data_IF_840053744883
#
_entry.id   IF_840053744883
#
_cell.length_a   1.000
_cell.length_b   1.000
_cell.length_c   1.000
_cell.angle_alpha   90.00
_cell.angle_beta   90.00
_cell.angle_gamma   90.00
#
_symmetry.space_group_name_H-M   'P 1'
#
loop_
_entity.id
_entity.type
_entity.pdbx_description
1 polymer ?
#
# COMPACT_ATOMS: atom_id res chain seq x y z
N UNK A 1 -18.02 -25.41 -22.80
CA UNK A 1 -18.76 -24.03 -22.82
C UNK A 1 -19.35 -23.60 -23.95
N UNK A 2 -20.84 -24.21 -23.89
CA UNK A 2 -21.82 -23.76 -25.10
C UNK A 2 -21.99 -21.91 -25.15
N UNK A 3 -22.56 -21.42 -26.43
CA UNK A 3 -22.42 -19.86 -26.68
C UNK A 3 -23.28 -19.66 -25.73
N UNK A 4 -24.87 -20.09 -24.92
CA UNK A 4 -25.14 -19.54 -24.41
C UNK A 4 -25.19 -19.61 -23.02
N UNK A 5 -24.56 -20.28 -22.36
CA UNK A 5 -23.53 -20.43 -20.87
C UNK A 5 -22.73 -19.32 -20.65
N UNK A 6 -21.99 -19.17 -22.26
CA UNK A 6 -21.14 -17.84 -21.99
C UNK A 6 -21.96 -16.59 -22.20
N UNK A 7 -23.20 -16.44 -22.80
CA UNK A 7 -23.90 -15.01 -22.20
C UNK A 7 -24.53 -14.94 -20.77
N UNK A 8 -24.68 -16.32 -20.92
CA UNK A 8 -25.69 -16.12 -19.06
C UNK A 8 -24.54 -15.73 -18.15
N UNK A 9 -23.24 -16.24 -18.24
CA UNK A 9 -22.16 -15.68 -17.58
C UNK A 9 -22.06 -14.28 -17.48
N UNK A 10 -22.33 -13.51 -18.68
CA UNK A 10 -22.29 -12.03 -19.00
C UNK A 10 -23.36 -10.96 -18.66
N UNK A 11 -24.15 -11.69 -19.35
CA UNK A 11 -25.86 -11.20 -18.58
C UNK A 11 -26.33 -10.56 -17.57
N UNK A 12 -26.27 -12.08 -16.38
CA UNK A 12 -27.14 -12.51 -15.59
C UNK A 12 -26.39 -11.09 -14.45
N UNK A 13 -24.75 -10.96 -14.32
CA UNK A 13 -24.09 -10.71 -13.42
C UNK A 13 -23.95 -8.85 -13.87
N UNK A 14 -23.81 -8.67 -14.88
CA UNK A 14 -23.78 -7.53 -15.72
C UNK A 14 -25.21 -6.80 -15.59
N UNK A 15 -26.73 -7.36 -15.46
CA UNK A 15 -27.50 -6.98 -15.13
C UNK A 15 -27.91 -6.61 -13.28
N UNK A 16 -27.12 -7.49 -12.39
CA UNK A 16 -27.57 -7.52 -11.44
C UNK A 16 -26.40 -6.01 -10.75
N UNK A 17 -25.04 -5.67 -10.99
CA UNK A 17 -24.46 -4.89 -11.45
C UNK A 17 -25.14 -3.39 -11.97
N UNK A 18 -25.72 -3.58 -12.59
CA UNK A 18 -26.55 -2.32 -13.97
C UNK A 18 -27.97 -1.86 -12.69
N UNK A 19 -28.29 -2.79 -12.25
CA UNK A 19 -29.49 -2.68 -11.15
C UNK A 19 -28.76 -1.58 -9.79
N UNK A 20 -27.60 -2.33 -9.01
CA UNK A 20 -26.94 -1.84 -8.08
C UNK A 20 -26.29 -0.38 -8.39
N UNK A 21 -25.73 -0.33 -9.72
CA UNK A 21 -25.56 1.03 -10.06
C UNK A 21 -26.71 2.26 -9.89
N UNK A 22 -28.07 1.80 -10.60
CA UNK A 22 -29.27 2.48 -11.07
C UNK A 22 -29.45 2.86 -9.71
N UNK A 23 -29.34 2.09 -8.40
CA UNK A 23 -29.81 2.38 -7.23
C UNK A 23 -28.59 3.21 -6.56
N UNK A 24 -27.25 3.13 -7.06
CA UNK A 24 -26.47 4.57 -6.61
C UNK A 24 -26.98 5.85 -7.07
N UNK A 25 -26.80 5.53 -8.39
CA UNK A 25 -27.01 6.99 -8.89
C UNK A 25 -28.41 7.62 -8.36
N UNK A 26 -29.45 7.01 -7.58
CA UNK A 26 -30.71 7.30 -7.26
C UNK A 26 -30.28 8.20 -6.07
N UNK A 27 -29.24 7.57 -5.17
CA UNK A 27 -28.39 8.15 -3.80
C UNK A 27 -27.22 8.99 -4.69
N UNK A 28 -27.38 9.58 -5.53
CA UNK A 28 -26.50 10.82 -6.67
C UNK A 28 -24.58 10.70 -6.24
N UNK A 29 -24.81 8.79 -5.85
CA UNK A 29 -23.23 8.17 -5.64
C UNK A 29 -23.03 8.51 -7.17
N UNK A 30 -22.19 8.92 -8.46
CA UNK A 30 -21.80 9.15 -9.49
C UNK A 30 -20.42 8.38 -9.48
N UNK A 31 -19.35 8.34 -8.86
CA UNK A 31 -18.30 7.22 -8.33
C UNK A 31 -18.62 5.92 -8.65
N UNK A 32 -19.80 5.92 -7.10
CA UNK A 32 -19.91 4.09 -7.26
C UNK A 32 -20.80 3.44 -8.75
N UNK A 33 -21.30 4.24 -9.29
CA UNK A 33 -22.11 4.66 -10.38
C UNK A 33 -20.84 3.90 -11.64
N UNK A 34 -19.75 4.41 -11.87
CA UNK A 34 -18.85 4.60 -12.68
C UNK A 34 -17.72 3.29 -12.51
N UNK A 35 -17.36 3.10 -10.97
CA UNK A 35 -17.02 1.67 -10.47
C UNK A 35 -17.63 0.55 -10.89
N UNK A 36 -19.12 0.69 -10.80
CA UNK A 36 -19.66 -0.52 -11.30
C UNK A 36 -19.80 -0.92 -12.67
N UNK A 37 -20.07 0.32 -13.26
CA UNK A 37 -20.06 -0.11 -14.85
C UNK A 37 -18.24 -0.27 -15.49
N UNK A 38 -17.32 0.07 -14.83
CA UNK A 38 -16.17 -0.37 -14.78
C UNK A 38 -15.79 -2.35 -14.60
N UNK A 39 -16.58 -1.98 -13.67
CA UNK A 39 -16.62 -3.42 -12.73
C UNK A 39 -17.31 -4.47 -14.01
N UNK A 40 -18.63 -4.41 -14.59
CA UNK A 40 -18.91 -4.56 -15.47
C UNK A 40 -17.87 -4.99 -17.10
N UNK A 41 -17.17 -3.93 -17.04
CA UNK A 41 -15.74 -3.95 -18.31
C UNK A 41 -15.00 -4.91 -17.87
N UNK A 42 -14.81 -5.09 -16.76
CA UNK A 42 -13.46 -6.22 -16.27
C UNK A 42 -14.07 -7.18 -16.73
N UNK A 43 -14.93 -7.85 -16.60
CA UNK A 43 -15.88 -9.26 -16.81
C UNK A 43 -15.58 -9.62 -18.21
N UNK A 44 -15.04 -8.52 -19.63
CA UNK A 44 -14.85 -8.84 -20.89
C UNK A 44 -13.38 -9.89 -20.75
N UNK A 45 -12.24 -9.51 -19.98
CA UNK A 45 -11.01 -10.38 -19.93
C UNK A 45 -10.50 -11.25 -19.05
N UNK A 46 -11.90 -12.37 -18.82
CA UNK A 46 -12.01 -12.98 -17.86
C UNK A 46 -10.93 -13.76 -17.72
N UNK A 47 -10.15 -12.98 -16.43
CA UNK A 47 -9.20 -13.18 -15.57
C UNK A 47 -9.91 -13.56 -14.34
N UNK A 48 -9.28 -14.62 -13.73
CA UNK A 48 -9.37 -15.47 -12.32
C UNK A 48 -9.42 -14.44 -11.23
N UNK A 49 -9.10 -13.22 -11.06
CA UNK A 49 -9.03 -12.13 -10.25
C UNK A 49 -10.61 -11.70 -9.91
N UNK A 50 -11.22 -11.31 -11.23
CA UNK A 50 -12.64 -10.21 -11.36
C UNK A 50 -13.09 -11.69 -11.00
N UNK A 51 -13.33 -12.96 -11.46
CA UNK A 51 -14.65 -13.67 -10.93
C UNK A 51 -14.38 -13.50 -9.23
N UNK A 52 -13.65 -13.27 -8.54
CA UNK A 52 -13.19 -13.08 -6.84
C UNK A 52 -13.98 -11.66 -6.84
N UNK A 53 -13.52 -10.34 -7.47
CA UNK A 53 -14.01 -9.56 -7.14
C UNK A 53 -15.45 -8.87 -7.09
N UNK A 54 -15.91 -9.93 -8.11
CA UNK A 54 -17.58 -9.68 -9.10
C UNK A 54 -18.04 -10.78 -7.94
N UNK A 55 -17.48 -11.82 -7.70
CA UNK A 55 -18.38 -12.50 -6.22
C UNK A 55 -18.34 -11.95 -4.57
N UNK A 56 -17.85 -10.62 -4.71
CA UNK A 56 -17.31 -9.71 -3.52
C UNK A 56 -18.38 -8.94 -3.93
N UNK A 57 -18.26 -8.52 -4.88
CA UNK A 57 -19.31 -7.10 -5.06
C UNK A 57 -20.62 -7.66 -4.94
N UNK A 58 -20.99 -8.43 -5.34
CA UNK A 58 -22.66 -9.35 -5.90
C UNK A 58 -22.65 -9.43 -4.00
N UNK A 59 -21.89 -10.55 -3.64
CA UNK A 59 -22.60 -10.63 -2.04
C UNK A 59 -22.45 -9.01 -1.70
N UNK A 60 -22.10 -8.59 -1.61
CA UNK A 60 -22.49 -6.84 -1.19
C UNK A 60 -23.38 -6.25 -1.30
N UNK A 61 -23.48 -6.43 -2.77
CA UNK A 61 -24.81 -6.45 -3.47
C UNK A 61 -26.63 -6.74 -2.93
N UNK A 62 -26.24 -8.45 -2.21
CA UNK A 62 -27.24 -9.00 -1.67
C UNK A 62 -27.55 -8.24 -0.32
N UNK A 63 -26.37 -7.94 0.34
CA UNK A 63 -26.75 -6.76 1.55
C UNK A 63 -27.35 -5.42 1.52
N UNK A 64 -26.71 -4.98 0.31
CA UNK A 64 -27.42 -3.89 -0.01
C UNK A 64 -29.31 -3.74 -0.11
N UNK A 65 -29.11 -4.68 -0.98
CA UNK A 65 -30.67 -4.85 -1.23
C UNK A 65 -31.47 -5.52 -0.17
N UNK A 66 -31.00 -6.40 0.54
CA UNK A 66 -31.58 -6.70 2.22
C UNK A 66 -32.60 -5.43 2.64
N UNK A 67 -31.07 -5.01 3.13
CA UNK A 67 -30.88 -3.55 4.07
C UNK A 67 -31.74 -2.65 3.12
N UNK A 68 -32.11 -2.25 1.93
CA UNK A 68 -32.92 -1.41 1.04
C UNK A 68 -34.65 -1.74 1.22
N UNK A 69 -34.55 -2.88 1.36
CA UNK A 69 -36.34 -3.88 1.05
C UNK A 69 -36.22 -3.43 2.54
N UNK A 70 -35.90 -3.88 3.48
CA UNK A 70 -36.35 -3.57 5.01
C UNK A 70 -36.19 -2.06 5.22
N UNK A 71 -35.94 -1.47 4.86
CA UNK A 71 -36.04 0.37 5.22
C UNK A 71 -37.35 0.93 4.28
N UNK A 72 -37.40 0.62 2.75
CA UNK A 72 -38.38 0.89 2.67
C UNK A 72 -39.94 -0.06 2.64
N UNK A 73 -39.62 -1.29 3.06
CA UNK A 73 -41.21 -1.99 3.26
C UNK A 73 -41.52 -1.37 4.84
N UNK A 74 -40.18 -1.11 5.69
CA UNK A 74 -41.05 -0.59 7.26
C UNK A 74 -40.99 1.00 7.20
N UNK A 75 -40.54 1.98 5.94
CA UNK A 75 -41.32 3.13 6.28
C UNK A 75 -42.80 3.18 5.12
N UNK A 76 -42.79 2.23 4.30
CA UNK A 76 -44.17 2.11 4.13
C UNK A 76 -45.70 1.68 4.86
N UNK A 77 -45.02 0.49 5.89
CA UNK A 77 -45.85 0.30 6.73
C UNK A 77 -46.14 1.06 8.17
N UNK A 78 -45.00 2.47 8.37
CA UNK A 78 -45.25 3.43 9.27
C UNK A 78 -46.21 4.57 8.78
N UNK A 79 -46.19 4.77 7.27
CA UNK A 79 -47.47 5.14 7.20
C UNK A 79 -48.72 4.45 6.77
N UNK A 80 -48.23 3.66 6.82
CA UNK A 80 -50.11 2.59 6.64
C UNK A 80 -50.32 2.40 5.09
N UNK A 81 -49.19 2.37 4.11
CA UNK A 81 -49.42 2.40 2.93
C UNK A 81 -49.23 0.87 2.25
N UNK A 82 -49.59 0.23 1.09
CA UNK A 82 -49.50 -0.72 0.46
C UNK A 82 -48.21 -1.12 0.37
N UNK A 83 -48.04 -2.49 0.96
CA UNK A 83 -46.37 -3.10 0.87
C UNK A 83 -46.20 -4.58 0.02
N UNK A 84 -47.17 -4.75 0.04
CA UNK A 84 -46.76 -6.64 -1.06
C UNK A 84 -45.94 -6.26 -2.40
N UNK A 85 -46.45 -5.01 -2.87
CA UNK A 85 -46.01 -5.47 -4.61
C UNK A 85 -44.81 -4.31 -4.49
N UNK A 86 -44.25 -3.81 -3.47
CA UNK A 86 -42.72 -3.66 -3.30
C UNK A 86 -41.83 -4.57 -2.73
N UNK A 87 -42.56 -5.43 -2.06
CA UNK A 87 -41.57 -6.49 -1.64
C UNK A 87 -41.47 -7.49 -2.41
N UNK A 88 -42.43 -7.74 -3.33
CA UNK A 88 -42.17 -8.75 -4.32
C UNK A 88 -41.24 -8.44 -5.55
N UNK A 89 -41.30 -7.24 -5.70
CA UNK A 89 -40.46 -6.36 -7.02
C UNK A 89 -38.77 -6.47 -6.32
N UNK A 90 -38.84 -6.31 -5.27
CA UNK A 90 -37.52 -6.24 -4.05
C UNK A 90 -36.78 -7.69 -4.06
N UNK A 91 -37.75 -8.45 -4.16
CA UNK A 91 -37.45 -9.78 -3.58
C UNK A 91 -36.92 -10.53 -4.86
N UNK A 92 -38.01 -10.16 -6.04
CA UNK A 92 -37.00 -10.02 -7.89
C UNK A 92 -35.46 -9.90 -7.50
N UNK A 93 -35.19 -8.52 -7.61
CA UNK A 93 -33.91 -7.88 -7.44
C UNK A 93 -32.83 -8.54 -6.61
N UNK A 94 -33.44 -8.86 -5.57
CA UNK A 94 -32.36 -10.03 -4.87
C UNK A 94 -32.37 -11.36 -5.00
N UNK A 95 -33.39 -11.75 -5.78
CA UNK A 95 -33.32 -13.03 -6.60
C UNK A 95 -31.95 -12.79 -7.50
N UNK A 96 -32.73 -12.23 -8.24
CA UNK A 96 -30.86 -12.15 -9.92
C UNK A 96 -29.84 -12.13 -9.04
N UNK A 97 -29.79 -11.04 -8.25
CA UNK A 97 -28.21 -10.81 -7.80
C UNK A 97 -28.21 -12.02 -6.90
N UNK A 98 -28.74 -12.88 -6.43
CA UNK A 98 -27.90 -14.35 -5.61
C UNK A 98 -27.92 -15.31 -7.21
N UNK A 99 -28.65 -15.55 -7.65
CA UNK A 99 -28.62 -15.54 -8.94
C UNK A 99 -27.51 -15.78 -9.79
N UNK A 100 -26.94 -14.51 -9.94
CA UNK A 100 -25.79 -13.66 -10.74
C UNK A 100 -24.50 -14.45 -10.02
N UNK A 101 -24.83 -14.51 -8.36
CA UNK A 101 -23.77 -14.90 -7.67
C UNK A 101 -23.59 -15.57 -7.57
N UNK A 102 -24.33 -16.86 -7.70
CA UNK A 102 -24.49 -18.55 -8.00
C UNK A 102 -23.78 -19.07 -8.94
N UNK A 103 -24.29 -17.85 -10.30
CA UNK A 103 -23.68 -18.26 -11.84
C UNK A 103 -22.34 -18.35 -11.69
N UNK A 104 -21.31 -17.11 -11.32
CA UNK A 104 -20.14 -16.87 -10.88
C UNK A 104 -19.43 -17.69 -10.12
N UNK A 105 -20.16 -18.04 -9.33
CA UNK A 105 -19.50 -18.82 -8.09
C UNK A 105 -19.30 -20.70 -8.34
N UNK A 106 -20.31 -20.74 -9.43
CA UNK A 106 -20.72 -22.22 -10.02
C UNK A 106 -18.62 -22.81 -11.17
N UNK A 107 -18.98 -23.94 -10.93
CA UNK A 107 -18.23 -24.37 -12.28
C UNK A 107 -17.97 -23.80 -13.53
N UNK A 108 -18.93 -23.62 -14.16
CA UNK A 108 -19.33 -22.72 -15.11
C UNK A 108 -18.43 -21.05 -15.46
N UNK A 109 -18.83 -20.63 -14.27
CA UNK A 109 -17.88 -19.15 -13.90
C UNK A 109 -16.71 -19.74 -13.54
N UNK A 110 -15.91 -20.60 -13.24
CA UNK A 110 -14.58 -20.99 -12.98
C UNK A 110 -13.73 -21.26 -14.13
N UNK A 111 -14.71 -22.15 -15.29
CA UNK A 111 -14.41 -21.91 -16.56
C UNK A 111 -14.29 -21.36 -17.21
N UNK A 112 -15.03 -20.12 -17.27
CA UNK A 112 -15.30 -18.93 -17.96
C UNK A 112 -14.12 -17.78 -17.38
N UNK A 113 -13.89 -17.86 -16.07
CA UNK A 113 -12.82 -16.58 -15.41
C UNK A 113 -11.12 -17.86 -14.99
N UNK A 114 -10.51 -18.41 -16.34
CA UNK A 114 -9.83 -18.77 -16.14
C UNK A 114 -8.00 -18.26 -15.83
N UNK A 115 -8.43 -16.93 -16.67
CA UNK A 115 -7.52 -16.29 -17.14
C UNK A 115 -6.40 -16.11 -16.38
N UNK A 116 -5.02 -16.10 -16.45
CA UNK A 116 -3.69 -15.13 -15.59
C UNK A 116 -3.38 -16.26 -14.20
N UNK A 117 -2.45 -15.75 -13.61
CA UNK A 117 -2.10 -16.39 -12.11
C UNK A 117 -1.69 -15.27 -11.04
N UNK A 118 -2.24 -16.61 -10.29
CA UNK A 118 -2.07 -15.90 -9.28
C UNK A 118 -3.46 -14.66 -8.72
N UNK A 119 -4.34 -15.36 -8.92
CA UNK A 119 -5.99 -14.95 -8.97
C UNK A 119 -6.43 -14.32 -7.70
N UNK A 120 -5.94 -15.09 -6.53
CA UNK A 120 -6.35 -15.29 -5.25
C UNK A 120 -5.40 -13.92 -4.69
N UNK A 121 -3.92 -13.91 -4.74
CA UNK A 121 -3.25 -12.87 -4.34
C UNK A 121 -3.76 -11.57 -4.86
N UNK A 122 -3.59 -11.56 -6.43
CA UNK A 122 -4.11 -10.69 -7.28
C UNK A 122 -6.26 -9.32 -6.36
N UNK A 123 -7.13 -9.95 -6.69
CA UNK A 123 -8.05 -10.22 -6.11
C UNK A 123 -7.76 -9.59 -4.48
N UNK A 124 -7.27 -10.41 -3.67
CA UNK A 124 -6.91 -10.49 -2.37
C UNK A 124 -6.56 -8.59 -2.36
N UNK A 125 -5.65 -8.45 -2.89
CA UNK A 125 -4.93 -6.65 -2.75
C UNK A 125 -5.68 -5.92 -3.94
N UNK A 126 -6.63 -6.31 -4.66
CA UNK A 126 -7.59 -5.48 -5.35
C UNK A 126 -8.74 -5.22 -4.28
N UNK A 127 -9.16 -6.02 -3.24
CA UNK A 127 -10.24 -5.91 -2.23
C UNK A 127 -10.05 -4.86 -1.02
N UNK A 128 -8.79 -5.76 -0.25
CA UNK A 128 -8.05 -4.84 0.79
C UNK A 128 -7.82 -3.32 0.48
N UNK A 129 -7.07 -2.92 -1.04
CA UNK A 129 -6.78 -1.62 -1.42
C UNK A 129 -8.34 -1.12 -1.25
N UNK A 130 -9.70 -1.41 -1.88
CA UNK A 130 -10.62 -0.66 -2.25
C UNK A 130 -11.36 -0.79 -0.51
N UNK A 131 -11.73 -1.87 0.55
CA UNK A 131 -12.47 -2.13 1.60
C UNK A 131 -11.49 -0.75 2.48
N UNK A 132 -10.63 -1.17 2.34
CA UNK A 132 -9.64 -0.06 3.03
C UNK A 132 -10.04 1.46 3.16
N UNK A 133 -9.56 2.38 2.00
CA UNK A 133 -9.76 2.84 1.29
C UNK A 133 -11.52 3.70 1.27
N UNK A 134 -12.55 2.99 1.00
CA UNK A 134 -13.53 3.33 1.34
C UNK A 134 -13.89 3.48 2.83
N UNK A 135 -13.41 2.06 3.53
CA UNK A 135 -13.34 2.76 4.88
C UNK A 135 -12.74 4.00 5.47
N UNK A 136 -11.82 4.25 5.07
CA UNK A 136 -11.11 5.63 5.34
C UNK A 136 -11.95 6.47 5.31
N UNK A 137 -12.38 6.30 3.61
CA UNK A 137 -13.44 7.87 3.39
C UNK A 137 -14.68 7.72 3.87
N UNK A 138 -15.16 6.59 4.87
CA UNK A 138 -16.43 6.72 5.65
C UNK A 138 -16.76 7.22 6.76
N UNK A 139 -14.72 7.03 7.63
CA UNK A 139 -14.91 7.51 8.77
C UNK A 139 -14.18 8.77 9.16
N UNK A 140 -13.36 9.30 7.88
CA UNK A 140 -12.76 10.54 7.77
C UNK A 140 -14.34 11.64 7.47
N UNK A 141 -13.97 12.50 8.48
CA UNK A 141 -15.28 14.10 8.39
C UNK A 141 -14.53 15.17 6.97
N UNK A 142 -13.66 14.83 6.24
CA UNK A 142 -13.25 15.59 5.30
C UNK A 142 -12.89 14.95 3.83
N UNK A 143 -13.16 15.21 2.70
CA UNK A 143 -12.79 14.73 1.18
C UNK A 143 -11.02 14.14 1.41
N UNK A 144 -10.73 12.98 1.93
CA UNK A 144 -9.72 12.45 2.08
C UNK A 144 -9.23 12.06 0.42
N UNK A 145 -9.90 11.75 0.04
CA UNK A 145 -9.86 11.30 -1.69
C UNK A 145 -9.85 12.89 -2.41
N UNK A 146 -8.70 12.56 -3.71
CA UNK A 146 -8.68 13.23 -4.73
C UNK A 146 -9.63 14.25 -5.48
N UNK A 147 -10.18 13.18 -5.95
CA UNK A 147 -11.25 12.89 -7.03
C UNK A 147 -12.22 13.88 -6.16
N UNK A 148 -12.85 13.24 -4.74
CA UNK A 148 -13.79 13.45 -3.74
C UNK A 148 -13.95 15.52 -3.98
N UNK A 149 -12.48 16.37 -3.63
CA UNK A 149 -12.34 17.69 -3.44
C UNK A 149 -12.27 17.87 -4.41
N UNK A 150 -12.33 17.97 -5.84
CA UNK A 150 -12.32 18.39 -7.33
C UNK A 150 -13.89 18.10 -7.71
N UNK A 151 -14.15 16.84 -7.63
CA UNK A 151 -15.14 16.70 -8.00
C UNK A 151 -16.37 15.17 -6.98
N UNK A 152 -17.37 16.48 -6.56
CA UNK A 152 -17.63 15.73 -5.61
C UNK A 152 -18.84 14.64 -6.00
N UNK A 153 -18.48 13.26 -4.88
CA UNK A 153 -18.92 11.65 -5.38
C UNK A 153 -18.03 11.04 -6.58
N UNK A 154 -16.65 11.23 -6.71
CA UNK A 154 -16.16 10.92 -7.51
C UNK A 154 -15.31 9.97 -6.55
N UNK A 155 -14.90 9.94 -5.24
CA UNK A 155 -14.01 9.36 -4.36
C UNK A 155 -14.20 7.42 -5.43
N UNK A 156 -15.19 6.84 -5.12
CA UNK A 156 -15.56 5.69 -5.61
C UNK A 156 -14.84 5.29 -6.65
N UNK A 157 -14.52 6.15 -7.61
CA UNK A 157 -14.08 5.95 -9.19
C UNK A 157 -12.52 5.89 -8.46
N UNK A 158 -12.07 6.36 -7.92
CA UNK A 158 -10.37 6.62 -7.86
C UNK A 158 -10.43 5.41 -7.09
N UNK A 159 -11.06 5.03 -5.97
CA UNK A 159 -10.93 3.87 -4.90
C UNK A 159 -10.54 2.89 -6.00
N UNK A 160 -11.61 2.83 -7.00
CA UNK A 160 -11.67 1.40 -8.18
C UNK A 160 -10.34 1.58 -8.88
N UNK A 161 -9.96 2.79 -9.47
CA UNK A 161 -8.69 2.86 -10.19
C UNK A 161 -7.49 2.44 -9.39
N UNK A 162 -7.21 2.66 -8.17
CA UNK A 162 -6.22 2.68 -7.04
C UNK A 162 -6.39 1.24 -6.78
N UNK A 163 -7.27 0.06 -6.69
CA UNK A 163 -7.50 -1.12 -6.81
C UNK A 163 -7.04 -1.56 -7.87
N UNK A 164 -7.32 -1.41 -9.32
CA UNK A 164 -7.29 -1.92 -10.55
C UNK A 164 -5.77 -1.69 -10.20
N UNK A 165 -5.18 -0.60 -10.41
CA UNK A 165 -3.83 -0.57 -10.11
C UNK A 165 -3.15 -1.20 -9.02
N UNK A 166 -3.28 -1.91 -7.18
CA UNK A 166 -2.55 -2.38 -6.88
C UNK A 166 -3.00 -3.60 -7.17
N UNK A 167 -3.53 -4.72 -7.65
CA UNK A 167 -4.08 -5.89 -8.38
C UNK A 167 -2.47 -6.24 -9.39
N UNK A 168 -2.96 -4.92 -10.67
CA UNK A 168 -1.54 -4.89 -11.25
C UNK A 168 0.03 -5.12 -11.05
N UNK A 169 0.16 -4.40 -9.88
CA UNK A 169 1.58 -4.22 -9.66
C UNK A 169 1.85 -5.11 -8.51
N UNK A 170 0.69 -6.25 -8.22
CA UNK A 170 0.67 -7.00 -7.29
C UNK A 170 1.03 -8.66 -8.64
N UNK A 171 0.54 -8.43 -9.56
CA UNK A 171 0.46 -9.46 -10.34
C UNK A 171 1.98 -9.24 -11.21
N UNK A 172 2.38 -8.32 -11.36
CA UNK A 172 3.95 -8.03 -11.98
C UNK A 172 5.15 -8.36 -11.00
N UNK A 173 4.50 -7.79 -9.86
CA UNK A 173 5.87 -8.60 -8.42
C UNK A 173 5.33 -9.99 -8.11
N UNK A 174 4.59 -10.45 -8.23
CA UNK A 174 4.73 -11.88 -8.18
C UNK A 174 5.30 -12.73 -9.31
N UNK A 175 5.45 -12.11 -10.34
CA UNK A 175 6.06 -12.88 -11.83
C UNK A 175 7.60 -13.19 -11.20
N UNK A 176 8.19 -14.30 -11.64
CA UNK A 176 9.09 -14.29 -11.72
C UNK A 176 10.37 -13.08 -12.28
N UNK A 177 11.69 -12.89 -11.03
CA UNK A 177 12.41 -11.76 -11.32
C UNK A 177 11.70 -10.31 -11.29
N UNK A 178 10.44 -10.18 -11.54
CA UNK A 178 9.51 -8.93 -11.30
C UNK A 178 9.51 -8.09 -10.20
N UNK A 179 9.61 -8.40 -8.92
CA UNK A 179 9.57 -8.11 -7.74
C UNK A 179 10.63 -6.58 -7.84
N UNK A 180 12.06 -7.08 -8.33
CA UNK A 180 12.86 -6.09 -8.13
C UNK A 180 13.58 -5.61 -9.32
N UNK A 181 12.63 -4.96 -10.09
CA UNK A 181 12.33 -4.24 -11.14
C UNK A 181 11.14 -3.82 -11.11
N UNK A 182 10.03 -3.94 -10.26
CA UNK A 182 8.93 -3.34 -10.24
C UNK A 182 8.55 -2.54 -9.23
N UNK A 183 9.20 -2.73 -8.07
CA UNK A 183 9.65 -2.44 -6.83
C UNK A 183 10.14 -1.10 -6.51
N UNK A 184 11.35 -0.61 -7.22
CA UNK A 184 11.86 0.65 -7.15
C UNK A 184 11.40 1.56 -7.80
N UNK A 185 10.17 1.01 -9.17
CA UNK A 185 9.39 1.86 -9.80
C UNK A 185 8.22 2.65 -9.48
N UNK A 186 7.68 1.76 -8.77
CA UNK A 186 6.05 1.86 -7.98
C UNK A 186 6.77 3.16 -6.38
N UNK A 187 8.06 2.35 -5.94
CA UNK A 187 8.30 3.59 -4.94
C UNK A 187 8.31 4.70 -5.63
N UNK A 188 9.40 4.62 -6.52
CA UNK A 188 10.00 6.35 -7.38
C UNK A 188 8.35 6.73 -7.43
N UNK A 189 7.32 6.16 -8.03
CA UNK A 189 6.14 6.73 -8.26
C UNK A 189 5.14 7.05 -7.32
N UNK A 190 5.45 6.77 -6.05
CA UNK A 190 4.99 7.22 -4.87
C UNK A 190 4.90 8.47 -4.27
N UNK A 191 6.83 8.36 -4.17
CA UNK A 191 7.48 9.72 -3.88
C UNK A 191 6.92 10.88 -4.98
N UNK A 192 7.03 10.68 -6.29
CA UNK A 192 6.59 11.63 -7.14
C UNK A 192 5.17 11.59 -7.20
N UNK A 193 4.42 11.59 -6.73
CA UNK A 193 2.90 11.59 -6.65
C UNK A 193 3.16 12.59 -4.99
N UNK A 194 3.13 12.09 -4.58
CA UNK A 194 3.63 12.61 -3.05
C UNK A 194 4.27 14.15 -3.09
N UNK A 195 5.30 14.01 -3.75
CA UNK A 195 6.21 15.52 -3.51
C UNK A 195 5.48 16.30 -4.61
N UNK A 196 4.85 15.65 -5.65
CA UNK A 196 4.38 16.53 -6.56
C UNK A 196 3.18 17.35 -6.46
N UNK A 197 2.24 16.52 -5.57
CA UNK A 197 1.04 17.21 -4.81
C UNK A 197 1.42 18.17 -3.87
N UNK A 198 2.47 18.15 -3.18
CA UNK A 198 3.16 19.10 -2.18
C UNK A 198 3.55 20.40 -3.15
N UNK A 199 4.51 20.01 -3.92
CA UNK A 199 4.29 21.30 -4.86
C UNK A 199 3.53 21.90 -5.67
N UNK A 200 2.47 21.46 -6.39
CA UNK A 200 1.13 22.23 -6.77
C UNK A 200 0.16 23.15 -5.83
N UNK A 201 0.64 21.87 -4.90
CA UNK A 201 -0.29 22.51 -3.72
C UNK A 201 0.53 24.59 -3.09
N UNK A 202 1.42 23.95 -3.02
CA UNK A 202 2.29 25.30 -2.75
C UNK A 202 2.58 26.48 -3.59
N UNK A 203 2.66 25.47 -4.83
CA UNK A 203 2.01 26.64 -6.27
C UNK A 203 0.70 27.26 -6.47
N UNK A 204 -0.11 27.27 -4.98
CA UNK A 204 -1.79 27.86 -5.56
C UNK A 204 -2.95 26.89 -5.60
N UNK A 205 -2.09 25.47 -5.80
CA UNK A 205 -3.32 24.63 -6.01
C UNK A 205 -3.71 23.76 -4.76
N UNK A 206 -4.25 25.02 -3.53
CA UNK A 206 -4.51 24.41 -2.48
C UNK A 206 -5.24 23.12 -1.60
N UNK A 207 -5.91 23.09 -2.99
CA UNK A 207 -6.75 21.68 -2.98
C UNK A 207 -5.78 20.36 -2.54
N UNK A 208 -4.83 20.40 -3.07
CA UNK A 208 -3.38 19.82 -2.96
C UNK A 208 -3.31 19.39 -1.87
N UNK A 209 -3.66 19.74 -0.72
CA UNK A 209 -2.70 20.15 0.54
C UNK A 209 -4.07 19.70 1.27
N UNK A 210 -3.53 18.91 2.40
CA UNK A 210 -4.87 18.28 2.98
C UNK A 210 -5.02 19.16 4.17
N UNK A 211 -4.24 20.24 5.11
CA UNK A 211 -4.79 21.38 5.83
C UNK A 211 -3.54 22.60 5.81
N UNK A 212 -4.14 23.53 6.16
CA UNK A 212 -4.03 25.26 6.34
C UNK A 212 -2.51 25.09 6.90
N UNK A 213 -1.68 24.11 7.05
CA UNK A 213 -0.42 24.12 8.21
C UNK A 213 0.75 23.44 7.26
N UNK A 214 1.79 23.81 7.16
CA UNK A 214 2.87 23.14 6.15
C UNK A 214 3.35 21.95 6.92
N UNK A 215 3.03 20.73 6.54
CA UNK A 215 3.92 19.46 7.15
C UNK A 215 5.24 19.53 6.18
N UNK A 216 6.05 19.46 7.11
CA UNK A 216 7.21 19.62 6.40
C UNK A 216 7.91 17.94 5.86
N UNK A 217 7.90 17.33 4.83
CA UNK A 217 7.83 15.94 4.70
C UNK A 217 9.81 15.62 4.77
N UNK A 218 10.13 15.18 5.97
CA UNK A 218 11.41 14.91 6.56
C UNK A 218 10.69 13.74 7.05
N UNK A 219 11.40 12.67 7.09
CA UNK A 219 10.97 11.19 8.46
C UNK A 219 11.44 11.46 9.55
N UNK A 220 12.66 12.58 9.87
CA UNK A 220 12.53 12.59 11.13
C UNK A 220 12.02 13.70 12.47
N UNK A 221 11.28 14.18 11.12
CA UNK A 221 9.98 14.32 12.32
C UNK A 221 8.75 13.87 12.36
N UNK A 222 8.81 12.48 11.91
CA UNK A 222 7.75 11.42 12.61
C UNK A 222 8.20 11.19 14.18
N UNK A 223 9.76 11.04 14.49
CA UNK A 223 10.20 11.13 16.03
C UNK A 223 9.82 12.34 16.37
N UNK A 224 10.65 13.26 15.88
CA UNK A 224 11.18 14.58 16.49
C UNK A 224 9.80 15.85 16.34
N UNK A 225 8.90 15.92 15.52
CA UNK A 225 7.67 16.87 15.49
C UNK A 225 7.12 17.01 17.24
N UNK A 226 6.45 14.97 17.36
CA UNK A 226 5.55 15.07 18.33
C UNK A 226 6.45 15.86 20.12
N UNK A 227 8.23 15.15 19.50
CA UNK A 227 8.52 15.59 20.92
C UNK A 227 8.69 16.71 21.39
N UNK A 228 9.14 17.98 20.10
CA UNK A 228 9.02 19.45 20.07
C UNK A 228 7.88 20.26 20.41
N UNK A 229 6.82 19.56 19.78
CA UNK A 229 5.34 19.98 19.88
C UNK A 229 4.72 19.98 21.08
N UNK A 230 4.56 18.54 21.37
CA UNK A 230 4.17 17.73 22.90
C UNK A 230 2.66 17.03 22.39
N UNK A 231 2.32 17.57 21.32
CA UNK A 231 1.13 16.90 20.35
C UNK A 231 1.51 16.09 18.95
N UNK A 232 0.43 15.46 18.41
CA UNK A 232 0.77 15.00 17.22
C UNK A 232 0.86 13.71 16.78
N UNK A 233 0.24 12.93 17.02
CA UNK A 233 0.86 11.70 17.97
C UNK A 233 0.08 10.70 16.01
N UNK A 234 -0.30 11.20 15.15
CA UNK A 234 -0.68 10.65 13.89
C UNK A 234 0.30 10.16 12.95
N UNK A 235 0.93 11.22 13.32
CA UNK A 235 2.78 10.36 11.74
C UNK A 235 3.06 8.50 12.62
N UNK A 236 3.61 8.96 13.83
CA UNK A 236 4.07 8.03 14.96
C UNK A 236 3.23 6.99 14.78
N UNK A 237 1.73 7.22 15.18
CA UNK A 237 0.80 5.65 14.79
C UNK A 237 0.60 5.15 13.57
N UNK A 238 0.69 5.92 12.61
CA UNK A 238 0.73 5.74 11.12
C UNK A 238 2.00 4.96 10.73
N UNK A 239 3.10 5.01 10.93
CA UNK A 239 4.16 4.58 11.15
C UNK A 239 4.77 3.40 11.96
N UNK A 240 4.40 3.21 13.25
CA UNK A 240 4.12 2.27 14.12
C UNK A 240 2.98 0.88 13.51
N UNK A 241 2.01 1.04 13.26
CA UNK A 241 1.09 0.51 12.69
C UNK A 241 1.36 -0.34 11.35
N UNK A 242 2.10 0.45 10.54
CA UNK A 242 2.42 -0.38 9.47
C UNK A 242 3.79 -0.71 9.60
N UNK A 243 4.31 -0.51 10.42
CA UNK A 243 5.39 -1.29 10.72
C UNK A 243 5.72 -2.38 11.52
N UNK A 244 4.48 -2.32 12.59
CA UNK A 244 4.11 -3.94 12.91
C UNK A 244 3.64 -4.64 11.60
N UNK A 245 2.75 -4.19 10.83
CA UNK A 245 2.08 -4.77 8.81
C UNK A 245 2.80 -5.91 8.95
N UNK A 246 4.12 -4.63 8.05
CA UNK A 246 5.06 -5.23 7.54
C UNK A 246 6.46 -4.89 7.50
N UNK A 247 6.90 -4.80 9.04
CA UNK A 247 8.01 -4.50 9.48
C UNK A 247 8.57 -3.39 9.16
N UNK A 248 10.01 -3.66 8.83
CA UNK A 248 11.05 -2.90 8.46
C UNK A 248 10.94 -1.93 7.07
N UNK A 249 10.08 -3.21 6.22
CA UNK A 249 10.11 -2.79 4.88
C UNK A 249 9.16 -1.17 4.23
N UNK A 250 8.79 -0.43 5.52
CA UNK A 250 8.28 1.05 5.04
C UNK A 250 9.30 1.79 5.18
N UNK A 251 10.34 1.24 5.22
CA UNK A 251 11.60 2.03 4.62
C UNK A 251 12.26 1.84 3.49
N UNK A 252 11.54 0.86 2.65
CA UNK A 252 12.15 0.29 1.64
C UNK A 252 10.82 0.46 0.53
N UNK A 253 9.50 0.59 0.78
CA UNK A 253 8.60 0.40 0.04
C UNK A 253 7.26 1.47 0.28
N UNK A 254 7.40 2.32 1.23
CA UNK A 254 6.50 3.12 1.41
C UNK A 254 7.01 4.98 2.24
N UNK A 255 8.36 4.75 2.26
CA UNK A 255 9.22 5.77 2.87
C UNK A 255 9.15 7.03 1.30
N UNK A 256 8.58 8.09 1.07
CA UNK A 256 8.85 8.95 0.12
C UNK A 256 9.91 9.62 -0.30
N UNK A 257 10.72 9.81 0.94
CA UNK A 257 12.85 10.20 1.11
C UNK A 257 13.57 8.52 0.55
N UNK A 258 12.81 7.64 1.07
CA UNK A 258 14.02 6.37 0.55
C UNK A 258 13.96 6.18 -0.89
N UNK A 259 12.70 6.24 -2.02
CA UNK A 259 12.76 6.13 -2.95
C UNK A 259 13.98 7.16 -3.55
N UNK A 260 13.94 8.00 -3.13
CA UNK A 260 15.48 9.09 -3.76
C UNK A 260 16.86 7.97 -3.01
N UNK A 261 17.07 7.92 -2.08
CA UNK A 261 18.14 7.41 -1.85
C UNK A 261 18.63 6.25 -2.77
N UNK A 262 17.54 5.29 -2.92
CA UNK A 262 17.44 3.92 -3.68
C UNK A 262 17.92 4.51 -5.03
N UNK A 263 17.17 5.19 -5.47
CA UNK A 263 17.41 5.90 -6.88
C UNK A 263 18.93 6.40 -7.53
N UNK A 264 19.33 7.01 -5.88
CA UNK A 264 20.97 7.77 -6.42
C UNK A 264 21.87 6.52 -6.18
N UNK A 265 21.62 5.66 -5.14
CA UNK A 265 22.64 4.36 -4.56
C UNK A 265 22.21 3.56 -5.93
N UNK A 266 21.64 3.20 -6.60
CA UNK A 266 21.56 2.71 -7.74
C UNK A 266 21.97 3.34 -9.44
N UNK A 267 22.89 4.60 -8.61
CA UNK A 267 23.69 5.32 -10.07
C UNK A 267 25.16 4.76 -9.56
N UNK A 268 25.52 4.52 -8.51
CA UNK A 268 27.06 4.09 -8.28
C UNK A 268 26.95 2.26 -7.96
N UNK A 269 28.37 1.78 -8.10
CA UNK A 269 28.70 0.50 -8.02
C UNK A 269 27.90 -0.22 -7.33
N UNK A 270 27.64 -2.03 -7.63
CA UNK A 270 27.18 -2.96 -6.87
C UNK A 270 27.93 -3.07 -5.73
N UNK A 271 26.91 -2.52 -4.22
CA UNK A 271 28.03 -2.68 -2.93
C UNK A 271 28.47 -4.04 -2.81
N UNK A 272 29.58 -4.14 -2.02
CA UNK A 272 30.11 -5.21 -1.07
C UNK A 272 30.10 -5.24 0.01
N UNK A 273 29.79 -6.38 0.81
CA UNK A 273 30.32 -6.22 2.16
C UNK A 273 31.22 -5.66 3.01
N UNK A 274 31.01 -4.71 3.64
CA UNK A 274 31.67 -3.68 4.19
C UNK A 274 31.39 -3.62 6.17
N UNK A 275 32.28 -4.10 7.31
CA UNK A 275 31.83 -4.04 8.60
C UNK A 275 32.09 -2.74 8.94
N UNK A 276 32.60 -1.62 8.34
CA UNK A 276 33.00 0.04 8.28
C UNK A 276 31.32 0.00 8.55
N UNK A 277 30.87 -0.04 6.99
CA UNK A 277 29.74 0.38 6.99
C UNK A 277 28.76 -0.19 7.63
N UNK A 278 28.40 -1.19 7.76
CA UNK A 278 27.66 -1.88 8.83
C UNK A 278 27.55 -1.20 10.31
N UNK A 279 28.78 -0.89 11.37
CA UNK A 279 29.10 -0.44 11.98
C UNK A 279 28.56 0.78 12.48
N UNK A 280 28.95 1.54 10.96
CA UNK A 280 28.06 3.27 11.15
C UNK A 280 26.80 2.75 10.55
N UNK A 281 25.88 1.77 10.15
CA UNK A 281 24.60 1.34 10.15
C UNK A 281 23.65 1.40 11.53
N UNK A 282 24.92 0.83 12.69
CA UNK A 282 23.97 1.07 14.09
C UNK A 282 24.13 2.34 14.80
N UNK A 283 25.56 2.65 14.90
CA UNK A 283 26.01 3.62 15.58
C UNK A 283 25.63 5.31 14.89
N UNK A 284 25.56 4.95 13.69
CA UNK A 284 25.46 6.45 13.11
C UNK A 284 23.74 6.22 13.03
N UNK A 285 22.82 6.03 13.05
CA UNK A 285 21.25 6.09 13.43
C UNK A 285 20.59 6.28 14.44
N UNK A 286 21.61 5.56 15.62
CA UNK A 286 21.62 5.67 16.94
C UNK A 286 21.73 6.99 17.46
N UNK A 287 23.31 7.58 16.93
CA UNK A 287 23.91 9.00 17.17
C UNK A 287 22.73 10.13 16.72
N UNK A 288 22.27 9.68 15.28
CA UNK A 288 21.47 10.49 14.65
C UNK A 288 20.30 10.99 15.29
N UNK A 289 18.99 9.83 15.86
CA UNK A 289 17.99 9.60 16.69
C UNK A 289 18.47 10.67 17.91
N UNK A 290 19.42 9.69 18.91
CA UNK A 290 19.80 10.60 19.93
C UNK A 290 19.91 12.06 19.74
N UNK A 291 20.50 12.71 18.72
CA UNK A 291 20.63 14.05 18.28
C UNK A 291 19.26 14.90 17.93
N UNK A 292 18.54 14.48 17.26
CA UNK A 292 17.39 14.44 16.77
C UNK A 292 16.20 14.71 17.73
N UNK A 293 16.07 14.11 18.61
CA UNK A 293 15.09 14.04 19.75
C UNK A 293 16.14 15.11 21.14
N UNK A 294 16.79 14.90 20.98
CA UNK A 294 17.95 15.93 22.05
C UNK A 294 17.75 17.52 22.30
N UNK A 295 17.76 17.17 20.17
CA UNK A 295 17.46 18.51 19.88
C UNK A 295 16.35 19.33 20.04
N UNK A 296 15.25 17.95 19.40
CA UNK A 296 13.83 18.45 19.91
C UNK A 296 13.48 19.11 21.09
N UNK A 297 14.18 18.04 22.15
CA UNK A 297 13.69 18.44 23.94
C UNK A 297 14.00 20.09 24.15
N UNK A 298 15.63 20.03 23.74
CA UNK A 298 16.38 21.53 23.94
C UNK A 298 15.35 22.38 23.48
N UNK A 299 15.25 22.43 21.92
CA UNK A 299 14.65 23.80 21.29
C UNK A 299 12.76 23.80 21.90
N UNK A 300 12.57 22.92 22.84
CA UNK A 300 11.41 22.70 23.11
C UNK A 300 11.09 23.45 24.81
N UNK A 301 12.25 23.18 25.43
CA UNK A 301 12.78 23.94 26.80
C UNK A 301 13.21 25.10 26.51
N UNK A 302 13.65 25.29 25.55
CA UNK A 302 14.09 27.28 25.25
C UNK A 302 13.09 28.15 24.62
N UNK A 303 11.49 27.06 24.53
CA UNK A 303 10.86 28.07 24.06
C UNK A 303 10.45 28.64 22.57
N UNK A 304 11.70 27.67 21.55
CA UNK A 304 12.20 28.59 20.03
C UNK A 304 10.66 28.31 19.45
N UNK A 305 10.75 29.39 18.39
CA UNK A 305 9.75 29.40 17.85
C UNK A 305 9.30 28.17 16.78
N UNK A 306 7.97 27.81 16.40
CA UNK A 306 8.31 26.89 15.48
C UNK A 306 8.58 27.00 14.22
N UNK A 307 8.93 28.01 13.28
CA UNK A 307 9.08 28.44 12.24
C UNK A 307 10.79 28.36 12.47
N UNK A 308 11.50 28.41 13.73
CA UNK A 308 12.98 27.70 13.53
C UNK A 308 13.57 26.74 13.46
N UNK A 309 12.21 25.88 14.40
CA UNK A 309 12.58 24.36 14.44
C UNK A 309 12.14 24.16 13.07
N UNK A 310 11.19 24.21 11.86
CA UNK A 310 10.68 24.33 10.30
C UNK A 310 12.22 24.42 9.65
N UNK A 311 12.76 25.60 10.07
CA UNK A 311 13.81 25.87 8.56
C UNK A 311 15.30 24.65 9.53
N UNK A 312 15.50 24.39 11.12
CA UNK A 312 16.32 23.29 11.25
C UNK A 312 16.33 22.35 10.71
N UNK A 313 14.57 21.64 10.77
CA UNK A 313 14.29 20.49 9.82
C UNK A 313 14.33 20.61 8.61
N UNK A 314 14.34 21.30 8.38
CA UNK A 314 14.74 21.79 6.39
C UNK A 314 15.92 21.82 5.90
N UNK A 315 16.76 22.37 6.89
CA UNK A 315 18.19 22.43 6.55
C UNK A 315 19.20 20.35 6.74
N UNK A 316 17.96 19.92 7.86
CA UNK A 316 18.60 18.96 8.10
C UNK A 316 18.32 17.45 7.18
N UNK A 317 17.09 17.96 6.63
CA UNK A 317 16.16 17.64 5.35
C UNK A 317 17.65 17.32 3.51
N UNK A 318 17.56 18.93 4.02
CA UNK A 318 18.58 19.01 2.64
C UNK A 318 20.01 18.64 3.04
N UNK A 319 20.46 18.37 3.93
CA UNK A 319 21.92 17.88 4.29
C UNK A 319 21.93 16.13 3.86
N UNK A 320 20.60 15.57 4.49
CA UNK A 320 20.26 14.65 4.02
C UNK A 320 20.23 13.76 2.29
N UNK A 321 19.70 14.93 1.91
CA UNK A 321 19.43 15.16 0.32
C UNK A 321 21.12 15.20 -0.82
N UNK A 322 21.94 16.15 0.19
CA UNK A 322 23.26 15.97 -0.08
C UNK A 322 24.49 14.77 0.38
N UNK A 323 23.73 13.88 0.90
CA UNK A 323 24.13 12.49 1.69
C UNK A 323 23.77 11.72 0.31
N UNK A 324 22.34 11.67 -0.25
CA UNK A 324 22.28 10.96 -1.34
C UNK A 324 23.00 11.28 -2.06
N UNK A 325 22.82 12.69 -3.13
CA UNK A 325 23.75 13.03 -3.93
C UNK A 325 25.28 12.90 -4.55
N UNK A 326 25.53 12.74 -2.68
CA UNK A 326 27.51 13.08 -2.49
C UNK A 326 27.22 11.52 -2.18
N UNK A 327 27.19 10.78 -1.46
CA UNK A 327 27.70 9.50 -0.89
C UNK A 327 26.94 8.48 -1.46
N UNK A 328 25.99 8.37 -1.28
CA UNK A 328 25.14 6.91 -1.81
C UNK A 328 25.21 6.72 -3.18
N UNK A 329 25.51 7.92 -3.81
CA UNK A 329 25.33 7.65 -5.56
C UNK A 329 27.25 7.00 -5.79
N UNK A 330 28.08 7.48 -4.68
CA UNK A 330 29.67 7.07 -5.18
C UNK A 330 29.61 5.81 -4.08
N UNK A 331 29.15 5.43 -2.94
CA UNK A 331 29.05 3.91 -2.88
C UNK A 331 28.15 2.61 -2.91
N UNK A 332 26.87 2.98 -3.85
CA UNK A 332 26.11 1.93 -4.44
C UNK A 332 25.23 1.61 -2.99
N UNK A 333 25.27 2.16 -1.59
CA UNK A 333 24.02 2.12 -1.17
C UNK A 333 23.75 3.48 -0.56
N UNK A 334 22.22 2.79 0.22
CA UNK A 334 21.40 4.00 0.61
C UNK A 334 21.86 4.08 2.16
N UNK A 335 22.99 4.75 2.01
CA UNK A 335 23.61 5.34 3.09
C UNK A 335 22.72 6.38 3.93
N UNK A 336 22.00 7.41 3.21
CA UNK A 336 21.08 8.41 3.91
C UNK A 336 20.34 7.21 4.83
N UNK A 337 19.26 5.88 4.24
CA UNK A 337 18.45 5.49 4.89
C UNK A 337 19.44 4.53 5.98
N UNK A 338 21.08 4.27 5.71
CA UNK A 338 21.32 3.43 6.38
C UNK A 338 22.09 4.10 8.01
N UNK A 339 22.67 5.28 7.63
CA UNK A 339 23.84 5.69 8.65
C UNK A 339 23.25 7.32 8.63
N UNK A 340 22.38 8.15 8.01
CA UNK A 340 22.09 9.45 8.48
C UNK A 340 19.95 9.32 9.05
N UNK A 341 19.22 8.73 8.32
CA UNK A 341 17.98 9.31 8.80
C UNK A 341 17.45 8.21 10.41
N UNK A 342 17.38 8.95 11.25
CA UNK A 342 17.21 8.12 12.67
C UNK A 342 15.95 7.13 11.95
N UNK A 343 15.01 7.50 11.61
CA UNK A 343 14.06 6.64 11.26
C UNK A 343 14.30 5.25 10.68
N UNK A 344 15.71 5.32 9.85
CA UNK A 344 16.19 3.73 10.10
C UNK A 344 16.21 2.72 10.98
N UNK A 345 16.96 3.68 12.60
CA UNK A 345 16.92 2.54 13.68
C UNK A 345 16.09 2.01 14.22
N UNK A 346 14.68 3.28 14.31
CA UNK A 346 13.43 2.71 14.50
C UNK A 346 12.52 1.97 14.08
N UNK A 347 12.62 1.84 12.71
CA UNK A 347 12.13 1.32 12.23
C UNK A 347 12.17 -0.34 12.16
N UNK A 348 13.92 -0.69 12.13
CA UNK A 348 14.32 -1.89 12.18
C UNK A 348 14.34 -2.67 13.65
N UNK A 349 14.35 -1.72 14.57
CA UNK A 349 14.04 -2.12 16.13
C UNK A 349 12.29 -2.21 16.03
N UNK A 350 11.57 -1.51 15.79
CA UNK A 350 10.25 -1.96 16.07
C UNK A 350 9.81 -2.80 15.26
N UNK A 351 10.60 -3.32 13.81
CA UNK A 351 9.71 -4.00 12.72
C UNK A 351 10.15 -5.42 13.53
N UNK A 352 10.96 -5.53 14.92
CA UNK A 352 11.17 -7.22 15.31
C UNK A 352 10.00 -7.57 16.32
N UNK A 353 9.04 -6.59 16.41
CA UNK A 353 7.91 -6.77 17.05
C UNK A 353 6.89 -7.47 15.88
N UNK A 354 6.95 -7.34 14.33
CA UNK A 354 6.41 -7.66 13.08
C UNK A 354 6.88 -9.38 13.32
N UNK A 355 6.24 -10.25 12.45
CA UNK A 355 5.98 -11.81 12.43
C UNK A 355 7.00 -12.18 11.34
N UNK A 356 7.40 -10.69 10.27
CA UNK A 356 8.22 -11.09 8.95
C UNK A 356 9.04 -11.50 9.32
N UNK A 357 10.31 -12.55 8.80
CA UNK A 357 11.93 -12.53 8.99
C UNK A 357 11.90 -12.54 7.21
N UNK A 358 13.62 -12.46 7.08
CA UNK A 358 13.42 -13.01 5.87
C UNK A 358 14.81 -13.76 6.61
N UNK A 359 15.18 -15.17 5.93
CA UNK A 359 16.06 -16.33 5.88
C UNK A 359 16.67 -16.97 4.89
N UNK A 360 17.96 -17.14 5.03
CA UNK A 360 18.46 -18.14 4.32
C UNK A 360 18.59 -19.39 4.67
N UNK A 361 18.46 -20.41 3.77
CA UNK A 361 18.51 -21.93 3.84
C UNK A 361 19.59 -22.71 4.21
N UNK A 362 19.81 -23.68 4.53
CA UNK A 362 20.99 -24.34 5.15
C UNK A 362 21.86 -24.97 3.63
N UNK A 363 21.25 -24.91 2.41
CA UNK A 363 21.59 -25.23 1.32
C UNK A 363 22.02 -24.57 0.42
N UNK A 364 22.32 -22.84 1.17
CA UNK A 364 22.57 -22.23 0.44
C UNK A 364 24.42 -22.24 -0.03
N UNK A 365 24.67 -21.94 -0.89
CA UNK A 365 26.03 -22.42 -2.16
C UNK A 365 26.54 -21.21 -1.31
N UNK A 366 26.17 -20.15 -0.55
CA UNK A 366 27.15 -19.06 -0.71
C UNK A 366 27.88 -18.28 -1.68
N UNK A 367 27.29 -18.36 -2.81
CA UNK A 367 27.58 -17.69 -4.23
C UNK A 367 28.13 -16.18 -3.92
N UNK A 368 27.61 -15.39 -3.09
CA UNK A 368 27.35 -13.92 -2.53
C UNK A 368 26.61 -13.01 -3.63
N UNK A 369 25.85 -13.66 -4.65
CA UNK A 369 24.84 -12.69 -5.27
C UNK A 369 24.33 -11.90 -4.96
N UNK A 370 23.31 -12.34 -3.82
CA UNK A 370 22.83 -11.19 -2.95
C UNK A 370 23.45 -10.00 -2.43
N UNK A 371 24.68 -10.44 -1.88
CA UNK A 371 25.79 -9.32 -1.46
C UNK A 371 25.58 -7.69 -2.78
N UNK A 372 25.67 -8.18 -3.51
CA UNK A 372 25.36 -7.21 -4.97
C UNK A 372 24.45 -6.39 -5.41
N UNK A 373 23.59 -6.78 -4.57
CA UNK A 373 22.37 -6.68 -4.05
C UNK A 373 21.73 -5.89 -2.85
N UNK A 374 22.19 -6.04 -1.85
CA UNK A 374 21.88 -5.31 -0.80
C UNK A 374 22.35 -3.92 -0.48
N UNK A 375 21.23 -3.02 -1.15
CA UNK A 375 21.87 -1.58 -0.78
C UNK A 375 21.72 -1.12 0.75
N UNK A 376 21.18 -1.78 1.46
CA UNK A 376 21.41 -1.51 3.25
C UNK A 376 22.34 -1.93 3.64
N UNK A 377 23.82 -2.49 3.05
CA UNK A 377 24.61 -3.72 3.55
C UNK A 377 24.19 -4.55 4.55
N UNK A 378 22.97 -5.31 4.79
CA UNK A 378 22.52 -6.56 5.70
C UNK A 378 23.24 -7.29 5.58
N UNK A 379 23.55 -7.54 4.15
CA UNK A 379 24.64 -8.90 3.95
C UNK A 379 26.07 -8.97 3.58
N UNK A 380 26.63 -10.55 4.50
CA UNK A 380 27.92 -10.47 4.15
C UNK A 380 27.97 -11.85 4.58
N UNK A 381 29.40 -12.70 4.27
CA UNK A 381 29.65 -14.27 4.67
C UNK A 381 28.79 -14.56 6.04
N UNK A 382 29.50 -13.73 6.81
CA UNK A 382 28.99 -14.34 8.08
C UNK A 382 27.36 -14.52 8.58
N UNK A 383 26.65 -13.76 8.10
CA UNK A 383 24.92 -13.73 7.60
C UNK A 383 24.56 -14.68 7.02
N UNK A 384 25.38 -14.69 5.87
CA UNK A 384 24.71 -16.25 5.46
C UNK A 384 25.05 -17.38 6.38
N UNK A 385 26.28 -17.53 6.62
CA UNK A 385 26.49 -18.66 7.73
C UNK A 385 25.36 -18.85 8.79
N UNK A 386 25.35 -17.73 9.30
CA UNK A 386 23.66 -17.55 10.57
C UNK A 386 22.20 -17.90 10.36
N UNK A 387 22.39 -17.78 8.89
CA UNK A 387 20.70 -17.84 7.89
C UNK A 387 19.93 -16.72 8.02
N UNK A 388 20.57 -15.53 8.41
CA UNK A 388 19.58 -13.95 8.58
C UNK A 388 20.71 -12.87 8.01
N UNK A 389 19.76 -12.03 7.20
CA UNK A 389 20.57 -10.88 7.31
C UNK A 389 21.19 -10.24 8.79
N UNK A 390 21.48 -9.23 8.92
CA UNK A 390 21.72 -8.10 10.21
C UNK A 390 20.52 -6.82 10.11
N UNK A 391 20.50 -6.13 11.06
CA UNK A 391 19.59 -5.54 11.32
C UNK A 391 19.35 -4.48 10.74
N UNK A 392 20.24 -4.13 9.62
CA UNK A 392 19.70 -3.20 8.53
C UNK A 392 19.11 -3.63 7.72
N UNK A 393 18.79 -4.76 7.81
CA UNK A 393 17.70 -5.37 6.53
C UNK A 393 16.22 -4.77 6.79
N UNK A 394 15.85 -4.05 5.36
CA UNK A 394 14.47 -3.75 5.67
C UNK A 394 13.53 -4.38 4.80
N UNK A 395 14.13 -5.66 4.66
CA UNK A 395 12.79 -6.86 3.90
C UNK A 395 12.20 -6.08 2.33
N UNK A 396 13.17 -5.45 1.70
CA UNK A 396 13.13 -5.33 0.33
C UNK A 396 12.61 -6.20 -0.80
N UNK A 397 13.44 -7.16 -0.40
CA UNK A 397 13.36 -8.45 -1.40
C UNK A 397 14.15 -8.56 -2.86
N UNK A 398 15.00 -7.10 -2.61
CA UNK A 398 16.00 -7.33 -3.23
C UNK A 398 17.19 -8.54 -3.90
N UNK A 399 17.35 -8.69 -2.77
CA UNK A 399 17.93 -9.77 -2.59
C UNK A 399 17.16 -11.50 -3.04
N UNK A 400 15.43 -11.62 -2.49
CA UNK A 400 15.07 -12.50 -3.11
C UNK A 400 15.03 -12.76 -4.22
N UNK A 401 14.80 -11.71 -5.18
CA UNK A 401 14.66 -11.74 -6.93
C UNK A 401 15.56 -11.97 -7.33
N UNK A 402 17.02 -11.74 -6.44
CA UNK A 402 18.66 -11.85 -7.49
C UNK A 402 18.79 -13.23 -7.06
N UNK A 403 18.69 -14.50 -5.96
CA UNK A 403 19.12 -15.59 -5.79
C UNK A 403 18.72 -16.66 -7.22
N UNK A 404 19.61 -17.27 -7.66
CA UNK A 404 19.35 -18.32 -8.69
C UNK A 404 19.04 -19.42 -8.10
N UNK A 405 19.17 -19.70 -6.78
CA UNK A 405 18.98 -21.22 -6.21
C UNK A 405 17.64 -21.05 -5.39
N UNK A 406 17.05 -20.22 -5.15
CA UNK A 406 15.88 -19.83 -4.04
C UNK A 406 16.24 -19.56 -2.73
N UNK A 407 17.77 -19.67 -2.15
CA UNK A 407 17.80 -19.46 -0.99
C UNK A 407 17.98 -18.66 0.31
N UNK A 408 16.70 -17.77 -0.45
CA UNK A 408 16.73 -16.59 0.26
C UNK A 408 15.44 -16.24 0.15
N UNK A 409 14.75 -15.65 1.15
CA UNK A 409 13.34 -16.14 1.20
C UNK A 409 12.25 -15.36 2.31
N UNK A 410 11.21 -14.16 2.12
CA UNK A 410 10.55 -14.17 3.18
C UNK A 410 10.06 -15.49 4.14
N UNK A 411 9.71 -15.32 5.08
CA UNK A 411 9.08 -16.18 6.61
C UNK A 411 8.29 -15.82 7.36
N UNK A 412 7.13 -15.99 7.41
CA UNK A 412 6.36 -15.97 8.73
C UNK A 412 5.61 -17.33 9.07
N UNK A 413 5.50 -17.06 10.86
CA UNK A 413 5.14 -18.60 11.27
C UNK A 413 3.95 -19.38 11.33
N UNK A 414 3.70 -19.86 10.58
CA UNK A 414 2.63 -21.35 10.14
C UNK A 414 2.40 -21.44 8.23
N UNK A 415 3.54 -20.26 7.71
CA UNK A 415 3.07 -20.14 6.39
C UNK A 415 4.40 -20.67 5.49
N UNK A 416 4.08 -21.28 4.21
CA UNK A 416 5.18 -21.52 3.41
C UNK A 416 6.03 -20.75 3.20
N UNK A 417 7.30 -20.69 2.39
CA UNK A 417 8.28 -19.53 1.96
C UNK A 417 7.01 -18.87 1.12
N UNK A 418 6.49 -19.60 -0.41
CA UNK A 418 5.90 -19.17 -0.89
C UNK A 418 4.48 -18.47 -0.87
N UNK A 419 4.08 -18.75 -0.04
CA UNK A 419 2.81 -18.23 0.65
C UNK A 419 3.16 -16.96 1.35
N UNK A 420 4.39 -17.29 2.36
CA UNK A 420 4.77 -16.14 2.96
C UNK A 420 5.50 -14.45 2.27
N UNK A 421 5.71 -15.12 1.06
CA UNK A 421 6.31 -13.87 0.41
C UNK A 421 4.95 -13.38 -0.59
N UNK A 422 3.85 -14.44 -1.00
CA UNK A 422 2.65 -14.19 -1.56
C UNK A 422 1.90 -12.98 -0.51
N UNK A 423 1.68 -13.18 0.69
CA UNK A 423 1.22 -12.86 1.40
C UNK A 423 1.85 -11.05 1.60
N UNK A 424 3.35 -11.42 1.88
CA UNK A 424 3.77 -9.89 1.80
C UNK A 424 3.79 -9.19 1.03
N UNK A 425 3.81 -9.62 -0.23
CA UNK A 425 3.64 -9.01 -1.53
C UNK A 425 2.24 -8.22 -1.61
N UNK A 426 0.93 -8.79 -0.87
CA UNK A 426 -0.46 -8.48 -1.20
C UNK A 426 -0.36 -7.52 0.01
N UNK A 427 0.14 -7.89 1.14
CA UNK A 427 0.05 -6.37 2.18
C UNK A 427 1.08 -5.15 2.20
N UNK A 428 1.98 -5.33 1.35
CA UNK A 428 2.29 -4.57 1.06
C UNK A 428 2.04 -3.17 -0.52
N UNK A 429 1.68 -4.18 -1.52
CA UNK A 429 1.28 -3.55 -2.52
C UNK A 429 -0.34 -2.66 -2.16
N UNK A 430 -0.89 -3.56 -1.33
CA UNK A 430 -2.11 -2.77 -0.40
C UNK A 430 -2.35 -1.49 0.15
N UNK A 431 -1.34 -1.55 0.59
CA UNK A 431 -0.40 -0.47 1.82
C UNK A 431 -0.04 0.83 0.81
N UNK A 432 0.84 0.39 -0.50
CA UNK A 432 1.14 1.32 -1.38
C UNK A 432 -0.15 1.71 -1.76
N UNK A 433 -0.92 0.94 -2.09
CA UNK A 433 -2.13 1.40 -2.61
C UNK A 433 -2.54 2.69 -1.96
N UNK A 434 -3.10 2.00 -0.53
CA UNK A 434 -3.75 3.26 0.20
C UNK A 434 -2.83 4.33 0.63
N UNK A 435 -1.75 4.39 0.57
CA UNK A 435 -0.86 5.42 0.50
C UNK A 435 -0.86 6.04 -0.59
N UNK A 436 -0.97 5.74 -1.63
CA UNK A 436 -0.72 6.60 -2.95
C UNK A 436 -2.18 7.37 -2.86
N UNK A 437 -3.26 6.55 -2.25
CA UNK A 437 -4.99 7.28 -2.24
C UNK A 437 -4.86 8.32 -1.68
N UNK A 438 -4.08 8.16 -0.09
CA UNK A 438 -4.04 9.19 0.76
C UNK A 438 -3.31 9.78 1.76
N UNK A 439 -1.81 9.13 0.71
CA UNK A 439 -0.68 9.92 1.42
C UNK A 439 -0.78 11.13 1.11
N UNK A 440 -1.08 12.66 1.96
CA UNK A 440 -0.88 14.19 1.64
C UNK A 440 -0.10 14.54 2.66
N UNK A 441 0.02 16.20 2.70
CA UNK A 441 0.05 16.97 3.04
C UNK A 441 -0.76 17.61 3.46
#
# INVERSE_FOLDING_TARGET
MTKREKHLLMILPGMALLLLAAHSLRLGDIGMVAALIVLIGLMLFRRGWVRIVLMAALAWGAFVWAETTLNLVGFRQAMGAPWMRLLAIMVGVVVIDLLALLAVAAEPGRRFFHQGDNALARAAVFLLSVVALAMIRSKVPFPILLADRYFPAWGWLEIMALGIYAQWIAGLMLAPGGHGFVRPRIWALFSAVFFGQLALGLAGMESMLMTGSLHLPVPALIAAGPVFRGEGLFMPILFGVTVLLVGPAWCSHLCYIGAWDDAMSRRGPRPGPSASVRRLSVFGRGAALILVVATALALRAMGVPGATAVLMAAGFGLIGVGVMVLVSSRMGLMAHCTAYCPMGIVSNVLGRLSPWRMRIDRDCCACGACFSRCRYGALDTERVVSGAPSLSCTLCGDCVSSCPHGQIGYRFPGLSPDAARTVFIVLIVSLHAVFLGVARI
#
